data_IF_623112496045
#
_entry.id   IF_623112496045
#
_cell.length_a   1.000
_cell.length_b   1.000
_cell.length_c   1.000
_cell.angle_alpha   90.00
_cell.angle_beta   90.00
_cell.angle_gamma   90.00
#
_symmetry.space_group_name_H-M   'P 1'
#
loop_
_entity.id
_entity.type
_entity.pdbx_description
1 polymer ?
#
# COMPACT_ATOMS: atom_id res chain seq x y z
N UNK A 1 1.70 0.48 2.16
CA UNK A 1 0.85 0.34 3.28
C UNK A 1 -0.24 1.35 3.62
N UNK A 2 -1.79 0.33 3.67
CA UNK A 2 -2.91 1.02 3.95
C UNK A 2 -2.58 1.80 5.60
N UNK A 3 -2.26 2.49 6.01
CA UNK A 3 -1.96 2.10 7.23
C UNK A 3 -3.32 2.81 7.93
N UNK A 4 -3.78 1.65 8.44
CA UNK A 4 -5.20 1.50 9.61
C UNK A 4 -5.28 2.59 10.19
N UNK A 5 -5.52 3.93 10.33
CA UNK A 5 -5.91 5.01 10.67
C UNK A 5 -5.94 4.54 12.32
N UNK A 6 -5.69 4.41 13.64
CA UNK A 6 -5.68 4.43 14.77
C UNK A 6 -7.78 4.81 15.07
N UNK A 7 -8.36 4.30 16.17
CA UNK A 7 -9.71 4.60 15.89
C UNK A 7 -9.66 5.92 17.17
N UNK A 8 -10.44 6.92 16.94
CA UNK A 8 -10.45 8.12 17.39
C UNK A 8 -11.70 8.17 18.13
N UNK A 9 -11.51 8.05 19.29
CA UNK A 9 -12.47 7.87 20.48
C UNK A 9 -12.91 9.30 20.92
N UNK A 10 -14.51 9.63 20.72
CA UNK A 10 -14.99 10.78 20.60
C UNK A 10 -15.96 10.74 21.45
N UNK A 11 -16.73 11.84 22.80
CA UNK A 11 -17.86 11.71 23.54
C UNK A 11 -19.32 11.88 23.01
N UNK A 12 -20.07 11.49 22.72
CA UNK A 12 -21.14 11.64 21.95
C UNK A 12 -21.81 13.18 22.37
N UNK A 13 -21.13 14.13 23.74
CA UNK A 13 -21.57 15.27 23.72
C UNK A 13 -21.01 16.56 22.79
N UNK A 14 -19.22 15.54 22.35
CA UNK A 14 -18.49 16.50 21.61
C UNK A 14 -18.99 16.35 20.38
N UNK A 15 -19.13 15.41 19.82
CA UNK A 15 -20.03 14.98 18.79
C UNK A 15 -20.95 15.52 18.11
N UNK A 16 -22.08 15.89 19.20
CA UNK A 16 -23.49 16.82 18.90
C UNK A 16 -22.77 18.22 18.54
N UNK A 17 -21.91 18.75 19.02
CA UNK A 17 -21.31 20.30 18.50
C UNK A 17 -20.23 20.70 17.52
N UNK A 18 -19.90 18.99 17.22
CA UNK A 18 -19.49 19.16 15.83
C UNK A 18 -18.99 18.13 14.89
N UNK A 19 -20.52 17.65 14.44
CA UNK A 19 -20.62 16.58 13.99
C UNK A 19 -20.07 16.93 12.63
N UNK A 20 -20.89 18.21 11.95
CA UNK A 20 -20.24 18.35 10.15
C UNK A 20 -18.74 18.32 10.44
N UNK A 21 -17.90 18.53 10.95
CA UNK A 21 -16.36 18.38 10.62
C UNK A 21 -15.84 17.25 11.00
N UNK A 22 -16.22 16.41 11.56
CA UNK A 22 -16.47 14.89 12.00
C UNK A 22 -16.61 14.28 10.89
N UNK A 23 -17.64 14.59 10.40
CA UNK A 23 -18.40 14.22 8.69
C UNK A 23 -16.98 14.31 7.76
N UNK A 24 -16.46 15.03 7.91
CA UNK A 24 -15.54 15.37 6.70
C UNK A 24 -14.54 14.61 6.73
N UNK A 25 -13.83 14.65 7.72
CA UNK A 25 -12.56 14.42 8.15
C UNK A 25 -12.69 12.50 7.79
N UNK A 26 -14.20 12.18 8.23
CA UNK A 26 -14.24 10.40 8.32
C UNK A 26 -14.18 10.45 6.47
N UNK A 27 -14.86 11.32 5.95
CA UNK A 27 -14.82 11.54 4.22
C UNK A 27 -13.13 11.71 3.58
N UNK A 28 -12.60 12.28 4.07
CA UNK A 28 -11.32 13.00 3.85
C UNK A 28 -10.21 11.84 4.24
N UNK A 29 -10.81 10.35 5.05
CA UNK A 29 -10.06 9.20 5.44
C UNK A 29 -9.15 9.74 6.61
N UNK A 30 -8.94 11.04 6.88
CA UNK A 30 -8.21 10.95 7.91
C UNK A 30 -8.60 10.62 9.83
N UNK A 31 -9.98 10.28 9.66
CA UNK A 31 -10.07 9.73 10.95
C UNK A 31 -11.28 9.10 10.54
N UNK A 32 -10.78 8.10 11.35
CA UNK A 32 -11.93 6.72 11.86
C UNK A 32 -12.95 6.87 13.32
N UNK A 33 -13.58 7.09 13.32
CA UNK A 33 -14.41 7.78 15.00
C UNK A 33 -15.49 7.09 15.66
N UNK A 34 -14.63 6.51 16.80
CA UNK A 34 -15.72 5.55 17.71
C UNK A 34 -16.47 6.88 18.84
N UNK A 35 -17.66 6.89 18.77
CA UNK A 35 -18.35 7.66 19.36
C UNK A 35 -18.60 6.97 21.16
N UNK A 36 -18.19 7.46 21.95
CA UNK A 36 -18.86 6.78 23.27
C UNK A 36 -19.69 7.02 24.25
N UNK A 37 -20.52 6.56 24.95
CA UNK A 37 -21.00 7.26 26.21
C UNK A 37 -20.81 6.57 27.27
N UNK A 38 -21.11 7.49 28.30
CA UNK A 38 -20.02 6.79 29.66
C UNK A 38 -19.26 6.21 29.51
N UNK A 39 -18.52 6.52 28.62
CA UNK A 39 -17.06 5.63 28.40
C UNK A 39 -17.00 4.31 27.78
N UNK A 40 -17.80 4.30 27.16
CA UNK A 40 -18.50 2.88 26.59
C UNK A 40 -18.64 3.17 24.78
N UNK A 41 -18.36 2.14 23.97
CA UNK A 41 -18.34 2.63 22.61
C UNK A 41 -19.79 1.82 22.23
N UNK A 42 -20.44 2.94 21.63
CA UNK A 42 -22.17 3.08 21.08
C UNK A 42 -21.84 3.05 19.55
N UNK A 43 -21.37 3.83 19.12
CA UNK A 43 -21.41 4.00 17.45
C UNK A 43 -20.14 4.75 16.66
N UNK A 44 -19.95 3.85 15.46
CA UNK A 44 -18.65 3.90 15.01
C UNK A 44 -19.17 5.01 14.02
N UNK A 45 -18.62 6.34 13.40
CA UNK A 45 -18.36 6.69 12.09
C UNK A 45 -17.49 6.31 10.72
N UNK A 46 -17.94 5.37 9.77
CA UNK A 46 -17.31 5.20 8.93
C UNK A 46 -17.74 5.85 7.72
N UNK A 47 -17.04 5.50 6.11
CA UNK A 47 -17.24 5.81 5.68
C UNK A 47 -18.74 4.88 4.50
N UNK A 48 -19.12 5.25 3.61
CA UNK A 48 -19.98 4.09 3.24
C UNK A 48 -19.37 2.77 2.33
N UNK A 49 -17.98 3.06 2.01
CA UNK A 49 -17.43 2.21 1.41
C UNK A 49 -16.73 1.52 2.22
N UNK A 50 -16.10 1.61 3.48
CA UNK A 50 -15.75 0.85 4.46
C UNK A 50 -16.62 0.07 5.35
N UNK A 51 -18.08 0.36 5.41
CA UNK A 51 -19.07 -0.36 6.01
C UNK A 51 -19.39 -1.25 4.89
N UNK A 52 -19.25 -1.05 3.80
CA UNK A 52 -19.61 -2.18 2.91
C UNK A 52 -18.43 -3.58 2.68
N UNK A 53 -17.22 -3.08 2.98
CA UNK A 53 -16.26 -3.91 3.34
C UNK A 53 -15.97 -4.45 4.26
N UNK A 54 -16.56 -3.87 5.86
CA UNK A 54 -16.45 -4.71 7.06
C UNK A 54 -17.72 -5.69 6.80
N UNK A 55 -19.09 -5.27 5.87
CA UNK A 55 -19.95 -6.39 5.76
C UNK A 55 -19.91 -7.29 5.15
N UNK A 56 -18.86 -7.27 4.03
CA UNK A 56 -18.43 -8.25 2.86
C UNK A 56 -17.16 -9.06 3.99
N UNK A 57 -16.57 -8.60 4.58
CA UNK A 57 -15.10 -9.50 4.97
C UNK A 57 -16.38 -10.38 6.26
N UNK A 58 -17.23 -9.74 7.36
CA UNK A 58 -18.38 -10.53 7.95
C UNK A 58 -19.13 -11.63 7.02
N UNK A 59 -19.47 -11.03 6.09
CA UNK A 59 -19.99 -12.40 5.09
C UNK A 59 -19.53 -13.62 4.86
N UNK A 60 -18.26 -13.21 4.18
CA UNK A 60 -16.90 -14.45 4.07
C UNK A 60 -16.64 -14.77 5.48
N UNK A 61 -16.29 -14.19 6.14
CA UNK A 61 -15.80 -14.70 7.43
C UNK A 61 -17.15 -16.18 8.12
N UNK A 62 -18.65 -15.61 8.25
CA UNK A 62 -19.45 -15.99 8.71
C UNK A 62 -20.07 -17.34 8.12
N UNK A 63 -20.19 -17.18 6.02
CA UNK A 63 -21.13 -17.64 5.27
C UNK A 63 -19.92 -17.94 4.84
N UNK A 64 -18.53 -17.69 4.45
CA UNK A 64 -17.77 -18.21 3.02
C UNK A 64 -18.18 -17.56 1.44
N UNK A 65 -17.46 -17.84 0.75
CA UNK A 65 -17.35 -17.48 0.04
C UNK A 65 -18.39 -17.29 -1.51
N UNK A 66 -18.97 -16.35 -1.78
CA UNK A 66 -19.94 -16.46 -3.02
C UNK A 66 -18.90 -16.82 -4.32
N UNK A 67 -19.59 -17.59 -5.19
CA UNK A 67 -19.11 -17.59 -6.56
C UNK A 67 -19.46 -16.53 -7.26
N UNK A 68 -18.65 -15.67 -7.88
CA UNK A 68 -19.21 -14.55 -8.66
C UNK A 68 -20.12 -14.78 -10.14
N UNK A 69 -19.89 -15.87 -10.19
CA UNK A 69 -20.60 -16.56 -11.53
C UNK A 69 -21.83 -17.57 -11.34
N UNK A 70 -21.90 -17.90 -9.99
CA UNK A 70 -23.08 -18.44 -10.00
C UNK A 70 -23.80 -17.91 -8.67
N UNK A 71 -23.39 -17.21 -7.84
CA UNK A 71 -24.13 -16.69 -6.76
C UNK A 71 -23.95 -16.98 -5.59
N UNK A 72 -24.12 -18.90 -6.24
CA UNK A 72 -23.82 -19.71 -4.75
C UNK A 72 -22.63 -19.99 -3.84
N UNK A 73 -22.56 -20.31 -2.76
CA UNK A 73 -21.58 -19.98 -1.19
C UNK A 73 -21.17 -21.30 -1.82
N UNK A 74 -19.71 -21.13 -1.58
CA UNK A 74 -18.82 -22.55 -1.41
C UNK A 74 -18.45 -22.78 0.06
N UNK A 75 -18.12 -23.60 0.36
CA UNK A 75 -17.11 -24.02 1.64
C UNK A 75 -15.67 -24.16 1.30
N UNK A 76 -14.89 -23.77 2.12
CA UNK A 76 -13.25 -23.92 2.00
C UNK A 76 -12.92 -24.56 1.08
N UNK A 77 -13.61 -26.29 0.71
CA UNK A 77 -12.73 -27.10 -0.42
C UNK A 77 -12.79 -26.55 -1.33
N UNK A 78 -14.08 -25.62 -1.81
CA UNK A 78 -13.69 -25.05 -2.98
C UNK A 78 -13.01 -23.85 -3.54
N UNK A 79 -12.76 -23.09 -2.42
CA UNK A 79 -11.68 -22.25 -2.30
C UNK A 79 -10.00 -22.65 -2.48
N UNK A 80 -9.64 -23.69 -1.54
CA UNK A 80 -8.33 -24.52 -1.54
C UNK A 80 -8.07 -25.09 -3.15
N UNK A 81 -9.30 -25.45 -4.33
CA UNK A 81 -8.86 -26.08 -5.05
C UNK A 81 -8.72 -25.22 -6.08
N UNK A 82 -9.63 -23.65 -6.30
CA UNK A 82 -9.73 -22.76 -6.88
C UNK A 82 -8.71 -21.59 -7.01
N UNK A 83 -8.19 -21.67 -5.95
CA UNK A 83 -7.71 -20.81 -5.20
C UNK A 83 -7.95 -19.35 -5.00
N UNK A 84 -9.58 -19.17 -4.85
CA UNK A 84 -10.48 -18.27 -5.35
C UNK A 84 -9.97 -17.16 -3.68
N UNK A 85 -10.09 -16.10 -3.83
CA UNK A 85 -9.81 -15.27 -3.25
C UNK A 85 -10.69 -13.99 -3.25
N UNK A 86 -11.65 -13.17 -1.95
CA UNK A 86 -12.49 -12.12 -2.19
C UNK A 86 -11.72 -11.01 -2.87
N UNK A 87 -12.44 -10.84 -3.69
CA UNK A 87 -12.89 -9.40 -4.49
C UNK A 87 -11.91 -8.14 -3.72
N UNK A 88 -11.15 -8.07 -3.97
CA UNK A 88 -10.43 -6.45 -2.87
C UNK A 88 -11.03 -5.33 -3.79
N UNK A 89 -12.02 -4.75 -2.36
CA UNK A 89 -12.60 -3.10 -3.04
C UNK A 89 -11.37 -2.39 -3.49
N UNK A 90 -12.06 -1.54 -4.20
CA UNK A 90 -11.28 -0.66 -4.92
C UNK A 90 -10.24 -0.08 -4.09
N UNK A 91 -10.49 0.44 -2.80
CA UNK A 91 -9.45 0.76 -2.34
C UNK A 91 -8.89 0.26 -1.59
N UNK A 92 -8.97 -0.98 -1.10
CA UNK A 92 -7.88 -2.17 -1.34
C UNK A 92 -6.74 -2.45 -2.39
N UNK A 93 -7.58 -2.37 -3.54
CA UNK A 93 -6.63 -2.07 -5.01
C UNK A 93 -5.80 -1.22 -4.86
N UNK A 94 -6.11 0.15 -4.51
CA UNK A 94 -5.30 1.14 -4.90
C UNK A 94 -3.93 0.93 -3.63
N UNK A 95 -4.44 0.49 -2.46
CA UNK A 95 -3.55 0.16 -1.27
C UNK A 95 -2.55 -0.83 -1.60
N UNK A 96 -2.76 -1.85 -2.23
CA UNK A 96 -2.13 -2.84 -2.83
C UNK A 96 -1.08 -2.56 -4.02
N UNK A 97 -1.51 -1.62 -5.64
CA UNK A 97 -0.86 -1.32 -6.12
C UNK A 97 0.39 0.13 -5.29
N UNK A 98 -0.16 0.59 -4.51
CA UNK A 98 0.55 1.62 -3.84
C UNK A 98 1.52 0.98 -2.91
N UNK A 99 1.47 -0.88 -2.31
CA UNK A 99 2.43 -1.30 -1.73
C UNK A 99 3.74 -1.52 -3.01
N UNK A 100 3.05 -1.97 -3.67
CA UNK A 100 3.86 -2.87 -5.08
C UNK A 100 4.65 -1.45 -5.67
N UNK A 101 3.90 -0.39 -6.16
CA UNK A 101 4.78 1.03 -6.15
C UNK A 101 6.03 1.52 -4.98
N UNK A 102 5.67 1.19 -3.85
CA UNK A 102 6.48 1.25 -2.76
C UNK A 102 8.06 0.26 -2.96
N UNK A 103 7.68 -0.86 -3.23
CA UNK A 103 8.56 -2.12 -3.50
C UNK A 103 9.42 -1.61 -4.80
N UNK A 104 8.56 -1.50 -5.83
CA UNK A 104 9.70 -1.03 -6.75
C UNK A 104 10.66 0.47 -6.92
N UNK A 105 10.08 1.12 -5.94
CA UNK A 105 10.89 2.58 -5.40
C UNK A 105 11.96 2.18 -4.38
N UNK A 106 12.18 1.47 -3.29
CA UNK A 106 12.77 0.37 -3.04
C UNK A 106 13.76 -0.43 -3.52
N UNK A 107 13.22 -0.95 -4.07
CA UNK A 107 14.62 -1.61 -5.80
C UNK A 107 15.12 -0.69 -6.09
N UNK A 108 14.65 0.61 -6.81
CA UNK A 108 15.18 1.52 -7.55
C UNK A 108 15.95 2.07 -6.62
N UNK A 109 15.83 2.62 -5.65
CA UNK A 109 16.69 3.26 -4.76
C UNK A 109 18.40 2.64 -4.19
N UNK A 110 17.37 0.87 -4.16
CA UNK A 110 18.78 0.33 -3.67
C UNK A 110 19.92 0.51 -5.22
N UNK A 111 19.35 -0.01 -6.37
CA UNK A 111 20.02 -0.56 -7.49
C UNK A 111 20.58 1.04 -7.52
N UNK A 112 20.20 2.23 -7.66
CA UNK A 112 20.88 3.27 -7.81
C UNK A 112 22.11 3.68 -6.89
N UNK A 113 21.61 2.89 -5.65
CA UNK A 113 22.71 3.60 -4.16
C UNK A 113 24.38 2.33 -4.81
N UNK A 114 23.63 0.94 -5.71
CA UNK A 114 24.77 0.04 -5.99
C UNK A 114 25.51 0.54 -7.15
N UNK A 115 25.40 1.32 -8.05
CA UNK A 115 25.75 2.42 -8.88
C UNK A 115 26.37 3.34 -8.73
N UNK A 116 26.05 4.19 -7.80
CA UNK A 116 27.14 4.89 -7.53
C UNK A 116 28.14 4.86 -6.72
N UNK A 117 27.99 3.89 -5.80
CA UNK A 117 28.89 3.21 -5.27
C UNK A 117 29.67 2.11 -6.37
N UNK A 118 29.98 2.07 -7.08
CA UNK A 118 30.84 1.70 -8.48
C UNK A 118 31.05 2.61 -9.16
N UNK A 119 30.42 3.89 -8.97
CA UNK A 119 31.02 5.07 -9.46
C UNK A 119 32.12 6.10 -9.08
N UNK A 120 32.28 5.87 -7.10
CA UNK A 120 32.76 5.98 -6.40
C UNK A 120 33.97 5.30 -6.83
N UNK A 121 34.43 4.33 -6.57
CA UNK A 121 35.17 3.45 -6.86
C UNK A 121 36.17 3.10 -7.82
N UNK A 122 35.11 3.56 -8.94
CA UNK A 122 36.36 4.41 -10.55
C UNK A 122 36.64 5.79 -10.19
N UNK A 123 36.39 6.57 -9.20
CA UNK A 123 36.93 7.61 -9.25
C UNK A 123 38.20 7.75 -8.34
N UNK A 124 38.49 6.57 -7.20
CA UNK A 124 39.11 6.75 -6.27
C UNK A 124 40.51 5.85 -7.65
N UNK A 125 40.37 5.27 -8.41
CA UNK A 125 41.36 4.74 -9.08
C UNK A 125 42.16 5.80 -10.08
N UNK A 126 41.77 6.87 -10.27
CA UNK A 126 42.22 7.92 -11.15
C UNK A 126 43.07 9.00 -10.48
N UNK A 127 42.72 8.97 -9.01
CA UNK A 127 43.53 10.56 -8.44
C UNK A 127 45.29 9.65 -8.23
N UNK A 128 45.48 8.18 -8.86
CA UNK A 128 46.75 7.93 -8.62
C UNK A 128 47.10 8.01 -10.07
N UNK A 129 47.24 9.04 -11.02
CA UNK A 129 48.15 8.61 -11.96
C UNK A 129 48.31 9.72 -13.09
N UNK A 130 48.43 11.50 -12.47
CA UNK A 130 49.09 12.34 -13.12
C UNK A 130 50.56 11.68 -14.02
N UNK A 131 50.10 11.51 -15.01
CA UNK A 131 51.12 10.74 -16.25
C UNK A 131 50.46 10.33 -17.70
N UNK A 132 50.51 11.29 -18.47
CA UNK A 132 50.30 11.31 -20.04
C UNK A 132 49.04 11.25 -20.99
N UNK A 133 48.77 12.29 -21.43
CA UNK A 133 47.75 12.69 -22.58
C UNK A 133 48.40 11.40 -23.67
N UNK A 134 46.93 10.73 -23.20
CA UNK A 134 46.74 9.96 -24.66
C UNK A 134 45.33 9.05 -24.54
N UNK A 135 44.75 9.52 -25.88
CA UNK A 135 43.53 9.40 -26.48
C UNK A 135 42.73 8.02 -25.42
N UNK A 136 42.10 8.26 -24.68
CA UNK A 136 41.71 6.76 -24.38
C UNK A 136 40.09 6.75 -24.04
N UNK A 137 39.58 6.12 -25.02
CA UNK A 137 37.79 6.00 -25.11
C UNK A 137 37.64 4.57 -24.48
N UNK A 138 36.64 4.83 -23.33
CA UNK A 138 36.64 3.65 -22.23
C UNK A 138 36.43 2.47 -22.45
N UNK A 139 36.70 1.64 -22.58
CA UNK A 139 36.88 -0.04 -22.80
C UNK A 139 35.05 -0.78 -23.23
N UNK A 140 34.46 -0.11 -22.17
CA UNK A 140 32.91 -0.48 -22.38
C UNK A 140 32.00 0.20 -23.70
N UNK A 141 32.65 1.03 -23.99
CA UNK A 141 31.79 1.39 -25.33
C UNK A 141 32.08 0.53 -26.45
N UNK A 142 33.23 -0.19 -26.72
CA UNK A 142 33.06 -1.67 -27.12
C UNK A 142 32.28 -2.76 -27.57
N UNK A 143 31.67 -2.69 -26.24
CA UNK A 143 30.79 -4.06 -26.20
C UNK A 143 28.97 -3.78 -26.58
N UNK A 144 28.83 -2.46 -26.68
CA UNK A 144 27.16 -1.93 -27.16
C UNK A 144 27.50 -1.45 -28.41
N UNK A 145 28.66 -1.71 -29.51
CA UNK A 145 28.68 -1.19 -31.19
C UNK A 145 29.16 -2.07 -31.68
N UNK A 146 29.10 -3.56 -32.14
CA UNK A 146 29.63 -4.35 -33.21
C UNK A 146 28.82 -5.19 -33.17
N UNK A 147 28.33 -5.07 -34.71
CA UNK A 147 28.59 -6.31 -35.73
C UNK A 147 28.55 -7.72 -35.83
#
# INVERSE_FOLDING_TARGET
MSTILPPLYVRLTDVRLNLTEMIKRTLNGEERMIITRHGKPVVALVTINELHRIWADEDYELYGPVNPETGHRHGAAWVARTGWTRPLFEAEVIAKEAAEKAEEQEMLTRIEAEIKSWEEEDTETEQSSEGSVGDARPVWWKRWWGW
#
